data_IF_791804398262
#
_entry.id   IF_791804398262
#
_cell.length_a   1.000
_cell.length_b   1.000
_cell.length_c   1.000
_cell.angle_alpha   90.00
_cell.angle_beta   90.00
_cell.angle_gamma   90.00
#
_symmetry.space_group_name_H-M   'P 1'
#
loop_
_entity.id
_entity.type
_entity.pdbx_description
1 polymer ?
#
# COMPACT_ATOMS: atom_id res chain seq x y z
N UNK A 1 -21.52 -4.70 -18.89
CA UNK A 1 -21.54 -3.98 -17.88
C UNK A 1 -20.11 -3.65 -17.43
N UNK A 2 -18.98 -2.17 -17.67
CA UNK A 2 -18.04 -1.97 -17.58
C UNK A 2 -18.02 -2.29 -16.17
N UNK A 3 -16.94 -3.27 -15.10
CA UNK A 3 -16.80 -3.11 -13.89
C UNK A 3 -15.49 -2.07 -13.55
N UNK A 4 -15.78 -1.18 -13.10
CA UNK A 4 -14.18 -0.07 -12.93
C UNK A 4 -13.82 -0.44 -11.13
N UNK A 5 -12.73 -0.64 -10.92
CA UNK A 5 -11.95 -1.36 -9.91
C UNK A 5 -11.21 0.49 -9.94
N UNK A 6 -11.61 0.93 -8.43
CA UNK A 6 -10.65 2.10 -7.46
C UNK A 6 -10.13 1.87 -6.79
N UNK A 7 -8.58 1.98 -6.72
CA UNK A 7 -7.80 1.42 -5.93
C UNK A 7 -7.19 2.94 -5.21
N UNK A 8 -7.59 3.19 -4.34
CA UNK A 8 -7.14 4.07 -2.96
C UNK A 8 -5.93 3.73 -2.01
N UNK A 9 -5.06 4.21 -2.48
CA UNK A 9 -3.70 3.94 -1.53
C UNK A 9 -2.87 4.91 -0.98
N UNK A 10 -2.33 4.85 -0.15
CA UNK A 10 -1.01 5.28 0.69
C UNK A 10 -0.17 4.40 1.13
N UNK A 11 1.14 5.06 1.87
CA UNK A 11 1.81 4.37 2.86
C UNK A 11 0.87 3.08 3.75
N UNK A 12 0.06 3.56 3.98
CA UNK A 12 -0.33 2.85 5.14
C UNK A 12 -1.32 1.91 5.44
N UNK A 13 -2.56 2.55 4.01
CA UNK A 13 -3.58 1.78 3.95
C UNK A 13 -4.10 2.18 2.71
N UNK A 14 -4.86 0.79 2.15
CA UNK A 14 -5.65 1.17 0.63
C UNK A 14 -6.55 0.56 0.89
N UNK A 15 -7.67 1.10 0.13
CA UNK A 15 -8.65 0.62 -0.16
C UNK A 15 -9.78 0.44 -1.73
N UNK A 16 -9.97 -0.33 -1.87
CA UNK A 16 -10.29 -1.34 -2.89
C UNK A 16 -11.96 -1.13 -2.85
N UNK A 17 -12.32 0.29 -3.95
CA UNK A 17 -13.89 0.32 -3.99
C UNK A 17 -14.40 -0.06 -6.32
N UNK A 18 -15.62 -1.18 -5.75
CA UNK A 18 -15.88 -1.59 -7.06
C UNK A 18 -17.06 0.28 -7.55
N UNK A 19 -16.68 1.05 -8.60
CA UNK A 19 -17.85 2.09 -9.11
C UNK A 19 -18.44 1.01 -10.24
N UNK A 20 -19.61 1.49 -10.14
CA UNK A 20 -20.68 0.91 -11.05
C UNK A 20 -20.77 2.20 -11.86
N UNK A 21 -21.26 2.07 -12.62
CA UNK A 21 -21.33 3.15 -14.04
C UNK A 21 -22.50 3.65 -14.26
N UNK A 22 -23.48 3.42 -13.81
CA UNK A 22 -24.92 3.57 -13.80
C UNK A 22 -24.98 4.75 -12.39
N UNK A 23 -24.76 4.76 -11.43
CA UNK A 23 -25.17 5.53 -10.85
C UNK A 23 -23.88 5.51 -9.75
N UNK A 24 -22.55 5.59 -10.34
CA UNK A 24 -21.52 5.95 -9.59
C UNK A 24 -21.18 5.61 -8.51
N UNK A 25 -21.80 5.13 -7.64
CA UNK A 25 -21.80 4.45 -6.67
C UNK A 25 -20.65 3.29 -6.14
N UNK A 26 -19.48 4.05 -5.01
CA UNK A 26 -18.67 3.53 -4.52
C UNK A 26 -18.61 2.56 -3.87
N UNK A 27 -18.78 1.09 -4.56
CA UNK A 27 -19.08 0.02 -3.13
C UNK A 27 -17.22 -0.41 -2.55
N UNK A 28 -17.13 -0.48 -1.55
CA UNK A 28 -16.27 -0.76 -0.81
C UNK A 28 -15.84 -2.31 -0.74
N UNK A 29 -15.22 -2.85 -1.67
CA UNK A 29 -14.48 -4.52 -2.13
C UNK A 29 -13.77 -5.03 -0.68
N UNK A 30 -12.77 -4.46 -0.47
CA UNK A 30 -11.57 -4.73 0.40
C UNK A 30 -10.63 -3.55 1.32
N UNK A 31 -10.36 -3.40 2.02
CA UNK A 31 -9.44 -2.66 2.76
C UNK A 31 -8.40 -3.41 3.85
N UNK A 32 -6.99 -2.75 3.12
CA UNK A 32 -6.18 -3.30 3.53
C UNK A 32 -5.35 -1.90 4.06
N UNK A 33 -4.90 -2.38 5.69
CA UNK A 33 -4.34 -1.46 6.17
C UNK A 33 -2.47 -2.66 6.87
N UNK A 34 -1.72 -1.55 6.33
CA UNK A 34 -0.30 -1.86 6.61
C UNK A 34 0.24 -1.05 8.09
N UNK A 35 0.20 -1.76 8.93
CA UNK A 35 0.38 -0.77 10.23
C UNK A 35 1.80 -0.60 9.91
N UNK A 36 2.67 0.26 9.39
CA UNK A 36 3.71 1.15 10.26
C UNK A 36 4.05 0.36 11.09
N UNK A 37 5.01 -0.70 11.56
CA UNK A 37 5.26 -0.94 12.77
C UNK A 37 6.29 0.29 13.21
N UNK A 38 5.47 0.98 13.83
CA UNK A 38 6.18 2.14 14.80
C UNK A 38 7.36 1.37 15.89
N UNK A 39 8.25 0.80 15.27
CA UNK A 39 9.40 0.17 16.61
C UNK A 39 10.05 1.38 17.12
N UNK A 40 9.41 2.50 18.02
CA UNK A 40 9.86 2.71 19.27
C UNK A 40 9.53 1.79 20.28
N UNK A 41 9.33 0.86 20.05
CA UNK A 41 8.89 -0.48 21.11
C UNK A 41 9.64 -0.74 21.85
N UNK A 42 10.88 -1.02 20.89
CA UNK A 42 12.14 -2.37 21.14
C UNK A 42 13.50 -1.44 21.43
N UNK A 43 13.83 -0.37 21.90
CA UNK A 43 14.92 -0.43 23.08
C UNK A 43 14.57 -0.29 24.31
N UNK A 44 14.18 -0.89 24.99
CA UNK A 44 14.05 -0.94 26.67
C UNK A 44 13.90 -2.71 26.95
N UNK A 45 14.43 -3.10 27.09
CA UNK A 45 14.44 -4.33 28.06
C UNK A 45 15.81 -5.19 28.06
N UNK A 46 16.85 -4.56 27.59
CA UNK A 46 18.22 -5.58 27.94
C UNK A 46 18.55 -4.83 29.11
N UNK A 47 17.86 -5.62 30.14
CA UNK A 47 18.52 -5.99 31.42
C UNK A 47 19.91 -6.61 31.45
N UNK A 48 20.93 -5.64 31.14
CA UNK A 48 21.93 -6.08 31.44
C UNK A 48 22.94 -5.04 32.79
N UNK A 49 22.51 -5.53 33.96
CA UNK A 49 22.84 -5.75 35.42
C UNK A 49 24.27 -5.34 34.92
N UNK A 50 24.57 -4.42 35.82
CA UNK A 50 25.69 -3.62 36.16
C UNK A 50 26.34 -4.45 36.86
N UNK A 51 27.81 -4.96 36.52
CA UNK A 51 29.16 -5.91 37.34
C UNK A 51 30.01 -5.76 36.18
N UNK A 52 30.92 -4.97 37.18
CA UNK A 52 32.24 -4.65 37.12
C UNK A 52 33.29 -5.69 37.22
N UNK A 53 33.62 -5.96 36.44
CA UNK A 53 34.37 -7.65 35.98
C UNK A 53 35.28 -7.53 34.74
N UNK A 54 36.82 -7.17 35.01
CA UNK A 54 37.98 -7.67 34.63
C UNK A 54 38.25 -8.51 34.21
N UNK A 55 38.31 -9.39 32.72
CA UNK A 55 39.05 -10.68 32.51
C UNK A 55 39.14 -10.39 31.05
N UNK A 56 40.30 -11.06 30.68
CA UNK A 56 41.02 -11.38 29.34
C UNK A 56 39.95 -12.54 28.71
N UNK A 57 40.11 -12.54 27.06
CA UNK A 57 39.84 -13.72 26.60
C UNK A 57 38.40 -13.55 25.51
N UNK A 58 38.46 -13.29 24.55
CA UNK A 58 37.59 -13.86 23.21
C UNK A 58 36.72 -13.14 22.87
N UNK A 59 36.20 -12.42 22.07
CA UNK A 59 34.87 -12.01 21.41
C UNK A 59 35.12 -11.37 20.20
N UNK A 60 34.56 -11.68 19.04
CA UNK A 60 33.31 -12.85 18.51
C UNK A 60 32.99 -13.32 17.80
N UNK A 61 32.10 -14.22 16.93
CA UNK A 61 31.45 -14.39 16.15
C UNK A 61 30.03 -14.03 16.59
N UNK A 62 29.76 -13.13 16.39
CA UNK A 62 28.26 -12.87 15.78
C UNK A 62 27.73 -11.92 14.86
N UNK A 63 27.39 -12.01 13.65
CA UNK A 63 26.61 -11.63 12.64
C UNK A 63 25.67 -10.60 12.97
N UNK A 64 25.29 -9.16 13.15
CA UNK A 64 24.21 -8.58 12.44
C UNK A 64 24.40 -7.76 12.08
N UNK A 65 24.69 -7.47 10.43
CA UNK A 65 24.48 -6.71 9.56
C UNK A 65 22.56 -5.66 9.92
N UNK A 66 23.04 -4.56 10.65
CA UNK A 66 22.03 -4.01 10.51
C UNK A 66 21.72 -2.99 9.01
N UNK A 67 20.65 -3.63 8.45
CA UNK A 67 19.90 -3.41 7.69
C UNK A 67 19.86 -1.77 7.59
N UNK A 68 20.10 -0.80 6.87
CA UNK A 68 20.07 0.43 7.19
C UNK A 68 18.48 0.64 6.94
N UNK A 69 18.09 0.86 8.14
CA UNK A 69 16.13 1.55 8.69
C UNK A 69 15.14 1.84 7.30
N UNK A 70 16.14 2.62 6.53
CA UNK A 70 15.39 3.15 5.30
C UNK A 70 14.70 1.88 4.37
N UNK A 71 16.08 0.99 4.03
CA UNK A 71 15.71 -0.26 3.74
C UNK A 71 14.88 -1.63 4.25
N UNK A 72 14.60 -1.54 5.17
CA UNK A 72 13.39 -2.06 5.81
C UNK A 72 11.94 -1.50 5.84
N UNK A 73 11.96 -0.06 5.48
CA UNK A 73 10.82 0.57 5.41
C UNK A 73 10.40 0.47 3.97
N UNK A 74 11.50 0.73 3.00
CA UNK A 74 11.18 0.56 1.86
C UNK A 74 10.78 -1.05 1.04
N UNK A 75 11.32 -2.03 1.92
CA UNK A 75 10.76 -3.12 1.80
C UNK A 75 9.51 -3.88 2.04
N UNK A 76 9.36 -2.80 3.11
CA UNK A 76 7.45 -3.78 3.59
C UNK A 76 7.31 -2.50 2.65
N UNK A 77 7.06 -1.28 2.24
CA UNK A 77 5.79 -0.36 1.25
C UNK A 77 6.16 -1.44 0.12
N UNK A 78 7.32 -1.97 -0.76
CA UNK A 78 7.11 -2.55 -1.70
C UNK A 78 6.42 -3.91 -1.63
N UNK A 79 6.47 -4.41 -0.13
CA UNK A 79 5.76 -5.94 -0.35
C UNK A 79 4.41 -4.73 0.17
N UNK A 80 4.06 -4.17 0.52
CA UNK A 80 2.20 -3.86 0.19
C UNK A 80 2.22 -3.82 -1.06
N UNK A 81 2.76 -2.71 -2.03
CA UNK A 81 2.53 -2.27 -3.37
C UNK A 81 2.34 -4.08 -3.97
N UNK A 82 3.01 -4.86 -3.43
CA UNK A 82 2.90 -6.14 -4.57
C UNK A 82 1.86 -6.73 -3.63
N UNK A 83 1.35 -6.90 -2.75
CA UNK A 83 0.16 -7.66 -2.51
C UNK A 83 -1.17 -6.70 -2.73
N UNK A 84 -0.95 -5.30 -3.02
CA UNK A 84 -2.18 -4.40 -3.79
C UNK A 84 -2.72 -5.21 -5.37
N UNK A 85 -0.98 -4.75 -5.87
CA UNK A 85 -1.06 -5.48 -7.43
C UNK A 85 -1.57 -6.73 -7.30
N UNK A 86 -1.13 -7.70 -7.05
CA UNK A 86 -1.52 -9.38 -7.01
C UNK A 86 -2.91 -9.15 -6.82
N UNK A 87 -3.54 -8.26 -5.79
CA UNK A 87 -5.39 -8.15 -5.99
C UNK A 87 -5.83 -7.63 -6.89
N UNK A 88 -5.30 -6.82 -7.83
CA UNK A 88 -5.82 -6.45 -8.96
C UNK A 88 -5.78 -7.27 -10.14
N UNK A 89 -4.46 -7.98 -9.89
CA UNK A 89 -3.90 -9.24 -10.90
C UNK A 89 -4.98 -10.37 -11.00
N UNK A 90 -5.45 -10.68 -9.71
CA UNK A 90 -6.08 -11.80 -9.75
C UNK A 90 -8.06 -11.03 -9.89
N UNK A 91 -8.33 -10.28 -9.55
CA UNK A 91 -9.55 -9.30 -10.20
C UNK A 91 -9.52 -9.11 -11.97
N UNK A 92 -8.67 -8.84 -12.34
CA UNK A 92 -8.19 -8.73 -13.87
C UNK A 92 -8.46 -10.07 -14.19
N UNK A 93 -7.87 -11.43 -14.28
CA UNK A 93 -7.74 -12.15 -14.27
C UNK A 93 -9.31 -13.35 -13.73
N UNK A 94 -9.99 -13.11 -13.25
CA UNK A 94 -10.77 -13.57 -12.92
C UNK A 94 -12.22 -13.11 -13.26
N UNK A 95 -11.92 -11.51 -14.10
CA UNK A 95 -12.69 -11.07 -14.86
C UNK A 95 -13.98 -10.42 -13.97
N UNK A 96 -13.71 -9.79 -12.88
CA UNK A 96 -14.37 -9.38 -11.61
C UNK A 96 -14.03 -7.97 -11.70
N UNK A 97 -12.89 -7.04 -12.56
CA UNK A 97 -12.98 -6.30 -12.86
C UNK A 97 -12.30 -6.12 -14.78
N UNK A 98 -13.22 -4.97 -15.13
CA UNK A 98 -12.44 -4.60 -16.74
C UNK A 98 -11.37 -3.50 -17.00
N UNK A 99 -11.51 -2.37 -16.13
CA UNK A 99 -10.86 -1.12 -15.24
C UNK A 99 -10.39 -1.06 -14.26
N UNK A 100 -9.60 -0.35 -14.16
CA UNK A 100 -8.53 -0.46 -12.82
C UNK A 100 -8.50 1.04 -12.92
N UNK A 101 -8.49 2.13 -11.71
CA UNK A 101 -8.01 3.64 -11.38
C UNK A 101 -7.47 3.31 -10.39
N UNK A 102 -6.33 4.09 -10.62
CA UNK A 102 -5.25 3.87 -9.15
C UNK A 102 -5.25 5.24 -8.91
N UNK A 103 -5.87 5.62 -7.33
CA UNK A 103 -5.39 6.70 -6.78
C UNK A 103 -4.57 7.15 -5.73
N UNK A 104 -3.41 7.30 -5.88
CA UNK A 104 -2.57 7.00 -4.72
C UNK A 104 -1.39 8.00 -4.40
N UNK A 105 -0.72 7.88 -3.06
CA UNK A 105 0.53 8.98 -2.99
C UNK A 105 1.59 8.37 -4.16
N UNK A 106 2.52 9.80 -4.98
CA UNK A 106 3.19 9.51 -5.89
C UNK A 106 4.07 8.32 -5.66
N UNK A 107 4.74 8.35 -4.35
CA UNK A 107 5.70 6.89 -4.23
C UNK A 107 5.14 5.62 -4.48
N UNK A 108 3.37 5.19 -3.84
CA UNK A 108 2.93 4.28 -3.98
C UNK A 108 2.48 3.58 -5.11
N UNK A 109 2.46 5.02 -6.17
CA UNK A 109 2.18 4.55 -7.29
C UNK A 109 2.92 3.72 -8.56
N UNK A 110 4.59 4.28 -8.16
CA UNK A 110 5.89 4.05 -8.15
C UNK A 110 5.86 2.35 -7.72
N UNK A 111 5.62 1.95 -6.68
CA UNK A 111 5.79 0.67 -6.21
C UNK A 111 4.62 -0.76 -7.23
N UNK A 112 3.31 -0.10 -7.13
CA UNK A 112 2.05 -0.43 -7.31
C UNK A 112 2.41 -0.76 -9.44
N UNK A 113 2.90 0.24 -9.51
CA UNK A 113 2.53 0.56 -11.20
C UNK A 113 3.83 -1.16 -11.90
N UNK A 114 4.61 -1.16 -11.38
CA UNK A 114 5.79 -2.59 -11.54
C UNK A 114 5.11 -3.77 -11.49
N UNK A 115 4.53 -3.90 -10.16
CA UNK A 115 4.25 -5.22 -9.55
C UNK A 115 3.02 -5.51 -10.99
N UNK A 116 2.39 -4.58 -11.36
CA UNK A 116 1.10 -5.45 -12.03
C UNK A 116 1.37 -6.19 -13.09
N UNK A 117 0.70 -7.27 -13.51
CA UNK A 117 0.65 -8.16 -14.67
C UNK A 117 0.30 -7.15 -16.12
N UNK A 118 1.06 -7.35 -16.96
CA UNK A 118 0.65 -6.93 -17.89
C UNK A 118 -0.91 -6.80 -18.85
N UNK A 119 -1.74 -7.62 -18.14
CA UNK A 119 -3.14 -7.25 -18.47
C UNK A 119 -3.79 -6.20 -17.23
N UNK A 120 -3.43 -5.67 -15.92
CA UNK A 120 -4.18 -4.86 -15.00
C UNK A 120 -3.36 -3.90 -15.90
N UNK A 121 -2.26 -3.94 -16.47
CA UNK A 121 -1.56 -2.22 -16.42
C UNK A 121 -2.03 -2.03 -17.79
N UNK A 122 -3.00 -3.07 -18.63
CA UNK A 122 -3.39 -2.61 -19.58
C UNK A 122 -4.79 -2.10 -19.39
N UNK A 123 -5.54 -2.65 -18.29
CA UNK A 123 -6.70 -1.50 -17.84
C UNK A 123 -6.64 -0.63 -17.20
N UNK A 124 -5.53 -0.40 -16.35
CA UNK A 124 -5.92 1.06 -16.05
C UNK A 124 -5.98 1.80 -17.08
N UNK A 125 -7.00 2.55 -16.28
CA UNK A 125 -6.95 3.67 -17.40
C UNK A 125 -6.98 5.03 -16.98
N UNK A 126 -6.97 5.12 -15.63
CA UNK A 126 -6.15 6.62 -14.89
C UNK A 126 -5.41 6.30 -13.61
N UNK A 127 -4.53 7.44 -13.38
CA UNK A 127 -3.85 7.31 -12.23
C UNK A 127 -3.51 8.58 -11.82
N UNK A 128 -3.87 8.61 -10.69
CA UNK A 128 -3.88 10.30 -9.98
C UNK A 128 -3.09 10.29 -8.69
N UNK A 129 -2.09 11.20 -8.93
CA UNK A 129 -1.58 10.88 -7.20
C UNK A 129 -1.63 12.04 -6.39
N UNK A 130 -2.62 11.36 -5.92
CA UNK A 130 -3.49 12.20 -4.58
C UNK A 130 -3.85 10.71 -3.29
N UNK A 131 -3.56 11.70 -2.18
CA UNK A 131 -4.58 10.87 -1.22
C UNK A 131 -5.30 10.79 -0.73
N UNK A 132 -6.41 10.13 -0.69
CA UNK A 132 -8.19 10.18 -0.41
C UNK A 132 -8.77 9.20 0.47
N UNK A 133 -7.41 8.61 1.01
CA UNK A 133 -7.64 7.23 2.39
C UNK A 133 -8.12 8.15 3.71
N UNK A 134 -7.77 9.17 3.33
CA UNK A 134 -8.52 9.71 5.12
C UNK A 134 -10.11 10.28 4.58
N UNK A 135 -10.59 10.19 2.99
CA UNK A 135 -11.83 10.95 2.92
C UNK A 135 -13.24 9.37 2.33
N UNK A 136 -14.22 9.50 3.14
CA UNK A 136 -15.31 8.33 3.24
C UNK A 136 -16.58 8.99 3.19
N UNK A 137 -17.59 7.59 2.83
CA UNK A 137 -18.79 8.32 2.05
C UNK A 137 -18.86 9.14 0.86
N UNK A 138 -19.77 9.77 0.97
CA UNK A 138 -20.33 11.37 0.04
C UNK A 138 -18.56 12.49 -0.65
N UNK A 139 -18.03 12.35 0.55
CA UNK A 139 -17.15 13.02 0.48
C UNK A 139 -15.91 12.37 -0.54
N UNK A 140 -15.79 11.14 -0.06
CA UNK A 140 -14.87 9.85 -0.89
C UNK A 140 -15.45 9.86 -2.74
N UNK A 141 -16.81 9.95 -2.80
CA UNK A 141 -17.63 9.78 -4.46
C UNK A 141 -16.72 11.12 -5.00
N UNK A 142 -17.15 12.48 -4.28
CA UNK A 142 -17.46 13.91 -4.77
C UNK A 142 -15.49 13.87 -5.29
N UNK A 143 -14.55 14.28 -4.64
CA UNK A 143 -13.18 13.68 -4.53
C UNK A 143 -12.50 12.57 -5.75
N UNK A 144 -13.23 11.61 -5.37
CA UNK A 144 -12.96 10.31 -6.55
C UNK A 144 -13.57 10.80 -8.63
N UNK A 145 -14.24 11.60 -8.32
CA UNK A 145 -15.56 12.21 -9.51
C UNK A 145 -14.94 13.12 -9.98
N UNK A 146 -14.12 14.35 -8.79
CA UNK A 146 -12.99 15.40 -9.46
C UNK A 146 -11.99 14.98 -9.85
N UNK A 147 -11.32 14.32 -9.11
CA UNK A 147 -10.41 13.51 -9.64
C UNK A 147 -10.22 12.53 -11.21
N UNK A 148 -11.26 12.03 -11.09
CA UNK A 148 -11.59 12.12 -12.64
C UNK A 148 -11.91 12.62 -13.63
N UNK A 149 -11.69 14.02 -13.49
CA UNK A 149 -12.68 14.91 -14.10
C UNK A 149 -13.88 14.89 -14.76
N UNK A 150 -14.74 13.85 -14.44
CA UNK A 150 -15.97 14.17 -15.03
C UNK A 150 -16.90 15.35 -14.44
N UNK A 151 -17.32 15.70 -15.64
CA UNK A 151 -18.08 16.88 -15.50
C UNK A 151 -19.61 16.52 -14.80
N UNK A 152 -20.01 17.11 -13.61
CA UNK A 152 -20.88 17.20 -12.73
C UNK A 152 -22.53 16.53 -13.31
#
# INVERSE_FOLDING_TARGET
MEKTWILIANAERARCFERHGADHSLTELSDFVHPQASLEGQAGGGDLTGAAGKGHGRTGHAGTQFEPHTEAHAKERASFARQLADHLNEGIAGQQCHAIVLIATSPMLGEIRPCLSPAAEKAVKRSVASDLTRYQGLDLKKRVDDALQLPD
#
